data_IF_390379875830
#
_entry.id   IF_390379875830
#
_cell.length_a   1.000
_cell.length_b   1.000
_cell.length_c   1.000
_cell.angle_alpha   90.00
_cell.angle_beta   90.00
_cell.angle_gamma   90.00
#
_symmetry.space_group_name_H-M   'P 1'
#
loop_
_entity.id
_entity.type
_entity.pdbx_description
1 polymer ?
#
# COMPACT_ATOMS: atom_id res chain seq x y z
N UNK A 1 -9.63 4.79 27.44
CA UNK A 1 -10.53 5.83 26.44
C UNK A 1 -9.23 6.10 25.32
N UNK A 2 -8.13 6.06 25.13
CA UNK A 2 -7.58 6.18 23.86
C UNK A 2 -7.23 5.48 22.46
N UNK A 3 -7.05 4.42 23.48
CA UNK A 3 -7.16 2.72 22.58
C UNK A 3 -8.50 2.85 21.45
N UNK A 4 -9.75 3.61 21.68
CA UNK A 4 -10.69 3.10 20.85
C UNK A 4 -10.17 4.48 19.67
N UNK A 5 -9.88 5.28 20.04
CA UNK A 5 -9.00 6.30 19.14
C UNK A 5 -7.97 6.17 18.07
N UNK A 6 -7.50 5.19 18.64
CA UNK A 6 -6.41 4.59 18.11
C UNK A 6 -6.62 3.72 16.84
N UNK A 7 -7.97 2.99 17.43
CA UNK A 7 -8.38 2.07 16.52
C UNK A 7 -9.38 2.66 15.62
N UNK A 8 -9.94 3.55 15.70
CA UNK A 8 -10.45 4.25 14.51
C UNK A 8 -9.70 4.66 13.62
N UNK A 9 -8.42 5.21 14.01
CA UNK A 9 -7.79 5.68 12.89
C UNK A 9 -6.98 4.92 12.11
N UNK A 10 -6.43 3.69 12.95
CA UNK A 10 -5.90 2.72 12.07
C UNK A 10 -6.68 2.09 11.25
N UNK A 11 -8.46 1.82 11.28
CA UNK A 11 -9.24 1.73 10.40
C UNK A 11 -9.24 2.64 9.31
N UNK A 12 -9.10 4.20 9.61
CA UNK A 12 -9.52 4.32 8.20
C UNK A 12 -7.90 4.73 7.39
N UNK A 13 -6.85 4.47 7.97
CA UNK A 13 -5.80 4.18 7.77
C UNK A 13 -6.04 3.20 6.48
N UNK A 14 -6.08 1.71 7.41
CA UNK A 14 -6.31 0.77 5.90
C UNK A 14 -7.37 0.66 5.27
N UNK A 15 -8.45 1.67 5.72
CA UNK A 15 -9.25 1.43 4.39
C UNK A 15 -8.66 2.23 3.03
N UNK A 16 -7.82 3.11 3.43
CA UNK A 16 -7.39 3.99 2.42
C UNK A 16 -6.14 3.06 1.88
N UNK A 17 -5.83 2.20 2.30
CA UNK A 17 -4.53 1.17 1.97
C UNK A 17 -5.26 0.61 1.05
N UNK A 18 -6.84 0.07 1.37
CA UNK A 18 -7.45 -1.00 0.47
C UNK A 18 -7.94 -0.02 -0.94
N UNK A 19 -8.33 0.52 -0.29
CA UNK A 19 -8.75 1.58 -1.66
C UNK A 19 -7.64 1.99 -2.34
N UNK A 20 -6.38 1.81 -2.40
CA UNK A 20 -5.53 2.54 -3.10
C UNK A 20 -5.32 1.01 -3.95
N UNK A 21 -5.03 0.18 -3.15
CA UNK A 21 -4.75 -1.05 -3.86
C UNK A 21 -5.37 -1.71 -4.96
N UNK A 22 -6.78 -1.83 -4.75
CA UNK A 22 -8.24 -1.77 -5.80
C UNK A 22 -7.97 -1.21 -6.93
N UNK A 23 -7.78 0.34 -6.77
CA UNK A 23 -7.53 1.06 -7.54
C UNK A 23 -6.56 0.77 -8.40
N UNK A 24 -5.07 0.50 -7.89
CA UNK A 24 -3.87 0.10 -8.93
C UNK A 24 -4.26 -0.96 -9.57
N UNK A 25 -4.83 -2.11 -8.96
CA UNK A 25 -5.37 -3.41 -9.28
C UNK A 25 -6.01 -3.18 -10.59
N UNK A 26 -7.41 -2.66 -10.33
CA UNK A 26 -7.94 -2.57 -11.68
C UNK A 26 -7.20 -1.88 -12.60
N UNK A 27 -6.80 -0.86 -12.42
CA UNK A 27 -5.78 0.37 -13.37
C UNK A 27 -4.92 -0.76 -14.20
N UNK A 28 -4.46 -1.79 -13.43
CA UNK A 28 -3.09 -2.81 -14.38
C UNK A 28 -4.31 -3.84 -15.01
N UNK A 29 -5.37 -4.62 -14.69
CA UNK A 29 -6.26 -5.22 -15.42
C UNK A 29 -6.91 -4.53 -16.49
N UNK A 30 -6.80 -3.50 -16.44
CA UNK A 30 -7.58 -2.75 -17.77
C UNK A 30 -6.33 -2.26 -18.57
N UNK A 31 -5.09 -2.80 -18.19
CA UNK A 31 -3.85 -2.01 -19.07
C UNK A 31 -2.98 -0.77 -19.10
N UNK A 32 -3.71 0.37 -18.20
CA UNK A 32 -3.63 1.31 -18.16
C UNK A 32 -2.53 1.61 -17.29
N UNK A 33 -1.80 0.77 -16.42
CA UNK A 33 -0.30 0.64 -15.93
C UNK A 33 0.67 -0.05 -15.76
N UNK A 34 1.45 0.15 -15.91
CA UNK A 34 2.47 -1.01 -15.50
C UNK A 34 2.45 -1.35 -13.91
N UNK A 35 2.33 -2.10 -13.55
CA UNK A 35 1.73 -2.22 -12.10
C UNK A 35 3.19 -2.94 -11.32
N UNK A 36 4.32 -3.57 -11.64
CA UNK A 36 5.52 -3.91 -10.91
C UNK A 36 6.62 -2.65 -11.06
N UNK A 37 6.24 -1.53 -11.82
CA UNK A 37 6.90 -0.28 -11.28
C UNK A 37 6.30 0.61 -10.17
N UNK A 38 5.34 0.33 -9.90
CA UNK A 38 4.48 1.17 -8.94
C UNK A 38 4.68 0.38 -7.72
N UNK A 39 4.92 -0.75 -7.18
CA UNK A 39 5.33 -1.61 -6.23
C UNK A 39 7.10 -1.10 -5.68
N UNK A 40 7.51 -1.30 -7.21
CA UNK A 40 9.28 -0.48 -6.92
C UNK A 40 8.95 0.74 -6.56
N UNK A 41 8.46 1.66 -7.28
CA UNK A 41 8.31 3.04 -6.32
C UNK A 41 8.28 3.30 -5.09
N UNK A 42 7.04 2.03 -4.70
CA UNK A 42 6.68 2.47 -3.22
C UNK A 42 7.70 2.01 -1.92
N UNK A 43 9.00 0.89 -2.69
CA UNK A 43 9.47 0.19 -2.55
C UNK A 43 11.10 0.84 -1.75
N UNK A 44 10.98 2.03 -2.89
CA UNK A 44 11.63 3.25 -2.88
C UNK A 44 11.66 4.28 -2.32
N UNK A 45 10.02 4.81 -2.05
CA UNK A 45 9.69 6.23 -1.48
C UNK A 45 10.38 6.49 0.11
N UNK A 46 11.08 7.32 -0.43
CA UNK A 46 11.63 8.05 1.08
C UNK A 46 10.62 9.06 1.09
N UNK A 47 10.00 9.40 2.13
CA UNK A 47 9.07 10.71 2.05
C UNK A 47 9.76 11.35 2.70
N UNK A 48 10.60 12.43 1.91
CA UNK A 48 11.86 13.46 2.44
C UNK A 48 11.14 14.32 2.83
N UNK A 49 9.90 14.90 3.14
CA UNK A 49 9.49 15.96 3.33
C UNK A 49 8.30 15.78 4.98
N UNK A 50 8.40 14.61 5.43
CA UNK A 50 6.99 14.25 6.30
C UNK A 50 7.35 13.98 7.59
N UNK A 51 8.66 13.30 7.93
CA UNK A 51 8.65 12.71 9.43
C UNK A 51 9.89 12.40 9.89
N UNK A 52 9.97 12.82 10.97
CA UNK A 52 11.33 12.52 12.04
C UNK A 52 11.29 10.91 12.70
N UNK A 53 12.07 10.20 12.47
CA UNK A 53 12.45 8.99 13.37
C UNK A 53 11.23 8.10 12.67
N UNK A 54 10.39 8.21 13.58
CA UNK A 54 9.11 6.69 14.20
C UNK A 54 8.25 7.08 13.17
N UNK A 55 7.90 7.93 12.94
CA UNK A 55 6.80 7.91 12.11
C UNK A 55 7.08 8.00 10.07
N UNK A 56 8.01 7.91 9.97
CA UNK A 56 8.53 7.36 8.74
C UNK A 56 9.47 5.89 8.85
N UNK A 57 9.46 5.59 9.43
CA UNK A 57 9.96 3.86 9.78
C UNK A 57 8.34 3.35 9.31
N UNK A 58 7.00 3.85 10.17
CA UNK A 58 5.67 3.52 9.87
C UNK A 58 5.22 3.50 8.73
N UNK A 59 5.25 4.75 8.25
CA UNK A 59 5.25 4.86 7.04
C UNK A 59 5.63 4.09 5.79
N UNK A 60 7.44 3.79 5.75
CA UNK A 60 8.17 3.32 5.13
C UNK A 60 7.41 1.06 5.17
N UNK A 61 7.34 1.17 6.32
CA UNK A 61 6.63 -0.12 6.46
C UNK A 61 5.08 -0.57 5.93
N UNK A 62 4.65 0.57 5.89
CA UNK A 62 3.49 0.68 5.16
C UNK A 62 3.09 0.37 3.63
N UNK A 63 4.27 0.98 2.87
CA UNK A 63 4.40 1.16 1.69
C UNK A 63 5.05 0.08 1.27
N UNK A 64 5.84 -0.89 2.21
CA UNK A 64 6.14 -2.29 1.76
C UNK A 64 5.42 -3.03 1.92
N UNK A 65 4.30 -3.07 2.90
CA UNK A 65 2.92 -4.12 2.92
C UNK A 65 2.54 -3.77 1.71
N UNK A 66 2.43 -2.83 1.35
CA UNK A 66 1.42 -2.57 0.13
C UNK A 66 1.66 -3.54 -0.77
N UNK A 67 3.04 -3.08 -1.16
CA UNK A 67 3.92 -3.45 -2.20
C UNK A 67 3.77 -4.78 -2.33
N UNK A 68 3.80 -5.70 -1.11
CA UNK A 68 4.21 -6.72 -0.72
C UNK A 68 2.39 -7.60 -1.13
N UNK A 69 1.57 -7.33 -0.77
CA UNK A 69 -0.01 -7.41 -1.20
C UNK A 69 -0.52 -7.49 -2.12
N UNK A 70 -0.06 -6.26 -3.46
CA UNK A 70 -0.37 -5.73 -5.06
C UNK A 70 0.10 -7.25 -5.52
N UNK A 71 2.12 -7.41 -5.38
CA UNK A 71 2.66 -8.80 -5.48
C UNK A 71 2.10 -10.08 -5.08
N UNK A 72 1.18 -10.03 -4.46
CA UNK A 72 0.80 -12.00 -3.90
C UNK A 72 -0.66 -11.75 -4.58
N UNK A 73 -1.33 -10.56 -4.81
CA UNK A 73 -2.39 -10.11 -5.28
C UNK A 73 -2.22 -10.62 -7.46
N UNK A 74 -0.88 -10.49 -7.70
CA UNK A 74 -1.09 -10.55 -8.79
C UNK A 74 -0.43 -12.25 -8.78
N UNK A 75 0.48 -12.70 -8.34
CA UNK A 75 0.68 -14.09 -8.33
C UNK A 75 -0.66 -14.93 -8.05
N UNK A 76 -1.20 -14.57 -7.39
CA UNK A 76 -2.91 -15.08 -7.17
C UNK A 76 -3.44 -14.97 -8.40
N UNK A 77 -3.39 -14.03 -9.46
CA UNK A 77 -4.28 -14.11 -10.83
C UNK A 77 -3.80 -14.71 -11.36
N UNK A 78 -1.95 -14.97 -11.44
CA UNK A 78 -1.56 -15.93 -12.47
C UNK A 78 -1.68 -17.80 -11.98
N UNK A 79 -1.83 -17.77 -10.77
CA UNK A 79 -2.31 -19.33 -10.63
C UNK A 79 -3.62 -19.81 -11.40
N UNK A 80 -4.56 -18.75 -10.72
CA UNK A 80 -6.17 -18.87 -11.39
C UNK A 80 -6.12 -18.75 -13.00
N UNK A 81 -5.26 -18.31 -13.96
CA UNK A 81 -5.16 -18.15 -15.00
C UNK A 81 -5.08 -19.55 -16.18
#
# INVERSE_FOLDING_TARGET
MESAGLDELAGRIDGVAQAVLRLTAQLEMDGFMLGPRLTQAWREARPEHLALGVQLQASRKVLLQMAEQLDAARENRLVCQ
#
